data_IF_068972199136
#
_entry.id   IF_068972199136
#
_cell.length_a   1.000
_cell.length_b   1.000
_cell.length_c   1.000
_cell.angle_alpha   90.00
_cell.angle_beta   90.00
_cell.angle_gamma   90.00
#
_symmetry.space_group_name_H-M   'P 1'
#
loop_
_entity.id
_entity.type
_entity.pdbx_description
1 polymer ?
#
# COMPACT_ATOMS: atom_id res chain seq x y z
N UNK A 1 -3.80 0.40 11.63
CA UNK A 1 -2.94 0.87 9.84
C UNK A 1 -3.87 0.73 9.23
N UNK A 2 -4.50 0.28 8.09
CA UNK A 2 -4.66 -0.10 7.39
C UNK A 2 -6.07 1.46 7.28
N UNK A 3 -7.21 0.60 7.82
CA UNK A 3 -8.52 1.68 8.47
C UNK A 3 -8.81 2.36 8.96
N UNK A 4 -7.64 2.83 8.94
CA UNK A 4 -7.07 4.68 9.56
C UNK A 4 -6.98 5.05 8.59
N UNK A 5 -5.73 5.27 7.46
CA UNK A 5 -5.47 5.89 6.33
C UNK A 5 -5.97 5.33 4.91
N UNK A 6 -6.98 3.90 5.46
CA UNK A 6 -7.43 3.89 3.65
C UNK A 6 -8.23 5.01 3.02
N UNK A 7 -9.21 5.36 3.86
CA UNK A 7 -10.52 6.36 3.66
C UNK A 7 -9.88 7.66 3.40
N UNK A 8 -8.85 7.94 3.88
CA UNK A 8 -7.97 9.16 3.42
C UNK A 8 -7.57 9.73 1.90
N UNK A 9 -7.64 9.08 1.19
CA UNK A 9 -7.32 9.15 -0.43
C UNK A 9 -8.33 9.61 -1.04
N UNK A 10 -8.16 10.47 -2.04
CA UNK A 10 -9.50 11.16 -2.64
C UNK A 10 -9.98 10.10 -3.59
N UNK A 11 -9.42 8.78 -3.94
CA UNK A 11 -9.93 7.63 -4.45
C UNK A 11 -10.21 6.39 -3.60
N UNK A 12 -11.35 6.36 -3.46
CA UNK A 12 -11.60 4.86 -2.15
C UNK A 12 -11.02 3.15 -2.79
N UNK A 13 -10.79 3.18 -4.05
CA UNK A 13 -9.93 2.18 -4.61
C UNK A 13 -8.39 2.55 -4.35
N UNK A 14 -7.92 3.36 -3.99
CA UNK A 14 -6.75 3.66 -3.58
C UNK A 14 -6.03 3.59 -2.71
N UNK A 15 -7.06 3.99 -1.40
CA UNK A 15 -6.09 4.48 -0.23
C UNK A 15 -5.68 3.10 0.28
N UNK A 16 -7.19 2.01 0.21
CA UNK A 16 -6.56 0.94 0.89
C UNK A 16 -5.41 -0.11 0.43
N UNK A 17 -4.97 -0.34 -0.98
CA UNK A 17 -4.05 -1.08 -1.35
C UNK A 17 -2.97 0.07 -0.93
N UNK A 18 -2.44 1.51 -0.73
CA UNK A 18 -1.38 1.86 -0.07
C UNK A 18 -1.30 2.03 0.89
N UNK A 19 -2.45 2.23 1.74
CA UNK A 19 -2.21 1.49 3.18
C UNK A 19 -1.63 0.31 3.57
N UNK A 20 -2.23 -0.62 3.26
CA UNK A 20 -1.75 -2.09 3.33
C UNK A 20 -0.34 -2.66 2.63
N UNK A 21 0.12 -1.79 1.64
CA UNK A 21 1.37 -2.06 1.09
C UNK A 21 2.65 -1.23 2.11
N UNK A 22 1.83 0.10 2.10
CA UNK A 22 2.61 0.79 3.46
C UNK A 22 2.92 0.02 4.77
N UNK A 23 1.83 -0.79 5.34
CA UNK A 23 2.02 -1.59 6.01
C UNK A 23 2.31 -3.02 6.17
N UNK A 24 2.76 -3.54 5.18
CA UNK A 24 3.74 -4.28 5.10
C UNK A 24 5.00 -4.25 4.91
N UNK A 25 5.38 -2.90 4.78
CA UNK A 25 6.51 -2.68 4.04
C UNK A 25 7.34 -1.80 4.90
N UNK A 26 6.10 -1.32 6.37
CA UNK A 26 6.82 -0.22 7.80
C UNK A 26 7.59 0.63 6.79
N UNK A 27 6.30 1.47 6.02
CA UNK A 27 6.66 2.56 5.38
C UNK A 27 5.20 3.65 5.98
N UNK A 28 5.46 4.96 5.40
CA UNK A 28 4.86 5.88 5.23
C UNK A 28 4.78 5.91 3.96
N UNK A 29 3.50 6.22 3.05
CA UNK A 29 3.47 6.15 1.81
C UNK A 29 2.66 7.63 1.51
N UNK A 30 2.39 8.54 0.55
CA UNK A 30 1.64 9.39 -0.07
C UNK A 30 2.57 10.55 0.82
N UNK A 31 1.88 11.59 1.27
CA UNK A 31 2.36 13.37 1.80
C UNK A 31 2.23 13.86 0.78
N UNK A 32 2.28 15.24 1.11
CA UNK A 32 2.76 16.60 0.24
C UNK A 32 3.51 16.72 -1.05
N UNK A 33 2.74 16.92 -2.28
CA UNK A 33 2.45 16.84 -3.42
C UNK A 33 2.62 18.15 -3.73
N UNK A 34 3.88 18.87 -4.89
CA UNK A 34 3.76 20.33 -5.65
C UNK A 34 2.85 19.40 -6.77
N UNK A 35 1.94 20.65 -7.00
CA UNK A 35 1.34 20.45 -8.45
C UNK A 35 0.69 21.92 -9.29
N UNK A 36 1.69 21.66 -10.47
CA UNK A 36 1.45 22.90 -10.59
C UNK A 36 2.45 24.21 -9.83
N UNK A 37 3.58 23.93 -9.48
CA UNK A 37 4.28 24.78 -8.09
C UNK A 37 3.24 25.38 -6.99
N UNK A 38 2.33 24.72 -6.43
CA UNK A 38 1.53 24.62 -5.48
C UNK A 38 1.36 23.62 -4.90
N UNK A 39 2.15 23.66 -3.49
CA UNK A 39 1.87 22.75 -2.46
C UNK A 39 0.35 22.11 -2.46
N UNK A 40 0.33 21.06 -2.71
CA UNK A 40 -1.13 20.13 -2.06
C UNK A 40 -0.53 19.02 -1.00
N UNK A 41 -1.43 19.80 0.11
CA UNK A 41 -1.40 19.00 1.31
C UNK A 41 -2.40 17.58 0.96
N UNK A 42 -1.82 16.17 1.09
CA UNK A 42 -2.61 14.94 1.29
C UNK A 42 -1.75 14.41 2.62
N UNK A 43 -2.94 13.27 2.35
CA UNK A 43 -2.90 12.14 3.84
C UNK A 43 -1.25 11.29 3.73
N UNK A 44 -0.65 11.16 4.64
CA UNK A 44 0.44 10.29 4.50
C UNK A 44 -0.83 8.80 5.47
N UNK A 45 -0.25 7.55 4.22
CA UNK A 45 -0.84 6.49 4.32
C UNK A 45 0.36 5.07 5.11
N UNK A 46 0.13 4.97 6.30
CA UNK A 46 0.65 3.83 7.41
C UNK A 46 2.07 4.85 7.85
N UNK A 47 2.28 4.00 9.19
CA UNK A 47 2.86 4.89 10.39
C UNK A 47 4.31 4.30 10.21
N UNK A 48 4.76 3.86 9.45
CA UNK A 48 6.11 2.98 9.00
C UNK A 48 7.43 4.45 8.64
N UNK A 49 8.53 3.99 8.78
CA UNK A 49 9.37 4.88 7.90
C UNK A 49 9.25 5.89 6.62
N UNK A 50 9.68 7.12 7.18
CA UNK A 50 9.33 8.05 5.47
C UNK A 50 10.42 7.88 4.62
N UNK A 51 11.43 7.49 5.28
CA UNK A 51 13.04 7.35 4.31
C UNK A 51 12.79 5.94 3.63
N UNK A 52 12.15 6.34 2.53
CA UNK A 52 11.77 4.81 1.50
C UNK A 52 13.31 4.49 0.75
N UNK A 53 14.18 3.19 0.80
CA UNK A 53 14.69 2.88 0.93
C UNK A 53 14.29 1.71 -1.26
N UNK A 54 15.38 1.05 -1.70
CA UNK A 54 15.36 -0.20 -2.56
C UNK A 54 15.22 -1.25 -1.76
N UNK A 55 15.49 -1.59 -0.33
CA UNK A 55 14.51 -2.48 0.54
C UNK A 55 13.50 -2.63 0.61
N UNK A 56 12.99 -1.91 0.35
CA UNK A 56 11.63 -1.67 0.67
C UNK A 56 10.27 -2.23 -0.63
N UNK A 57 11.14 -1.90 -1.89
CA UNK A 57 10.99 -2.07 -3.19
C UNK A 57 10.91 -3.72 -3.53
N UNK A 58 12.79 -4.05 -2.82
CA UNK A 58 12.43 -5.49 -3.23
C UNK A 58 11.62 -6.91 -2.20
N UNK A 59 11.39 -5.85 -0.85
CA UNK A 59 10.42 -6.77 0.36
C UNK A 59 9.31 -6.40 -0.25
N UNK A 60 8.38 -5.22 -1.07
CA UNK A 60 7.24 -5.30 -1.32
C UNK A 60 6.87 -6.40 -2.45
N UNK A 61 8.36 -6.50 -3.47
CA UNK A 61 7.86 -7.14 -4.51
C UNK A 61 7.41 -8.77 -3.92
N UNK A 62 8.90 -9.02 -3.38
CA UNK A 62 9.04 -10.46 -2.70
C UNK A 62 7.47 -10.71 -2.18
N UNK A 63 6.54 -9.93 -1.62
CA UNK A 63 5.68 -10.00 -1.04
C UNK A 63 4.14 -10.46 -1.84
N UNK A 64 4.58 -9.20 -2.88
CA UNK A 64 3.47 -10.15 -3.73
C UNK A 64 3.48 -11.11 -4.54
N UNK A 65 4.38 -11.54 -4.88
CA UNK A 65 4.47 -13.13 -5.39
C UNK A 65 3.98 -14.03 -4.17
N UNK A 66 4.20 -13.69 -2.78
CA UNK A 66 2.99 -14.87 -2.35
C UNK A 66 1.83 -14.32 -1.83
N UNK A 67 1.76 -12.77 -2.22
CA UNK A 67 0.15 -13.13 -2.20
C UNK A 67 -0.21 -13.54 -2.96
N UNK A 68 0.59 -13.61 -4.75
CA UNK A 68 -0.19 -13.69 -5.57
C UNK A 68 -0.27 -15.51 -5.35
N UNK A 69 0.79 -16.53 -5.37
CA UNK A 69 0.44 -17.42 -4.61
C UNK A 69 -0.94 -17.99 -3.77
N UNK A 70 -1.17 -17.33 -2.96
CA UNK A 70 -2.18 -17.38 -1.90
C UNK A 70 -3.24 -17.56 -2.46
N UNK A 71 -3.36 -16.20 -3.42
CA UNK A 71 -4.86 -15.96 -3.79
C UNK A 71 -4.87 -16.86 -5.38
N UNK A 72 -4.38 -17.65 -5.53
CA UNK A 72 -4.64 -18.61 -6.57
C UNK A 72 -4.57 -19.90 -5.77
N UNK A 73 -3.89 -20.24 -5.16
CA UNK A 73 -4.33 -21.18 -3.93
C UNK A 73 -6.25 -21.33 -3.36
N UNK A 74 -6.02 -20.25 -2.97
CA UNK A 74 -7.57 -20.35 -1.98
C UNK A 74 -8.69 -19.97 -3.11
N UNK A 75 -8.51 -19.51 -4.63
CA UNK A 75 -9.32 -19.64 -5.50
C UNK A 75 -9.75 -20.83 -6.07
N UNK A 76 -8.47 -21.84 -6.55
CA UNK A 76 -8.55 -22.99 -6.88
C UNK A 76 -8.95 -23.63 -5.85
N UNK A 77 -9.19 -24.01 -4.20
CA UNK A 77 -9.90 -24.31 -3.31
C UNK A 77 -11.38 -24.31 -3.47
N UNK A 78 -11.97 -22.83 -3.76
CA UNK A 78 -13.08 -22.66 -3.53
C UNK A 78 -13.62 -22.84 -5.07
N UNK A 79 -13.05 -23.20 -5.94
CA UNK A 79 -13.51 -24.42 -7.48
C UNK A 79 -13.80 -25.60 -7.06
N UNK A 80 -12.54 -25.77 -6.46
CA UNK A 80 -12.63 -27.94 -6.35
C UNK A 80 -13.80 -27.99 -5.02
N UNK A 81 -14.36 -27.30 -4.44
CA UNK A 81 -15.09 -27.46 -3.27
C UNK A 81 -16.44 -26.42 -3.68
#
# INVERSE_FOLDING_TARGET
NIKNYGHLHDSPNAGYPISALAGVCDISLGGDTIYEGKLKEKAYFGNGSKNITTEHIKKALRFQVRLDVFVIVVLSIAILF
#
